data_IF_174272894108
#
_entry.id   IF_174272894108
#
_cell.length_a   1.000
_cell.length_b   1.000
_cell.length_c   1.000
_cell.angle_alpha   90.00
_cell.angle_beta   90.00
_cell.angle_gamma   90.00
#
_symmetry.space_group_name_H-M   'P 1'
#
loop_
_entity.id
_entity.type
_entity.pdbx_description
1 polymer ?
#
# COMPACT_ATOMS: atom_id res chain seq x y z
N UNK A 1 -0.27 -5.02 26.13
CA UNK A 1 -0.46 -4.29 25.07
C UNK A 1 1.07 -4.09 24.59
N UNK A 2 1.46 -4.21 23.46
CA UNK A 2 2.94 -3.93 23.19
C UNK A 2 2.97 -2.02 22.91
N UNK A 3 3.83 -1.62 23.69
CA UNK A 3 3.90 -0.27 23.74
C UNK A 3 4.88 -0.13 22.28
N UNK A 4 5.06 1.56 21.22
CA UNK A 4 6.39 1.87 20.96
C UNK A 4 7.67 1.71 21.18
N UNK A 5 7.65 1.99 22.68
CA UNK A 5 8.85 1.80 23.62
C UNK A 5 9.12 0.56 24.24
N UNK A 6 8.38 -0.67 24.05
CA UNK A 6 8.90 -1.77 23.81
C UNK A 6 9.62 -2.37 22.62
N UNK A 7 9.60 -1.66 21.33
CA UNK A 7 10.27 -1.80 20.63
C UNK A 7 12.01 -1.88 20.50
N UNK A 8 12.37 -3.34 19.89
CA UNK A 8 14.24 -3.07 19.91
C UNK A 8 14.55 -1.92 18.30
N UNK A 9 15.32 -0.77 18.39
CA UNK A 9 15.55 -0.22 17.72
C UNK A 9 17.12 -0.60 16.87
N UNK A 10 16.77 -0.45 15.51
CA UNK A 10 15.91 0.79 14.74
C UNK A 10 14.60 -0.23 14.12
N UNK A 11 13.67 0.45 14.17
CA UNK A 11 12.20 0.26 13.74
C UNK A 11 11.87 0.88 12.75
N UNK A 12 10.97 0.08 11.95
CA UNK A 12 10.44 0.95 10.61
C UNK A 12 8.60 0.77 11.24
N UNK A 13 8.13 1.56 11.76
CA UNK A 13 6.92 2.21 12.42
C UNK A 13 6.03 2.81 10.77
N UNK A 14 5.03 2.02 10.48
CA UNK A 14 3.94 2.88 9.54
C UNK A 14 2.63 3.17 10.28
N UNK A 15 2.23 4.47 10.26
CA UNK A 15 1.29 4.89 11.12
C UNK A 15 -0.32 4.52 10.04
N UNK A 16 -0.57 3.57 10.60
CA UNK A 16 -1.63 2.95 9.59
C UNK A 16 -3.40 3.91 9.16
N UNK A 17 -3.70 4.61 10.25
CA UNK A 17 -4.77 6.05 10.36
C UNK A 17 -3.94 6.60 9.29
N UNK A 18 -2.98 7.00 8.91
CA UNK A 18 -2.50 8.18 8.09
C UNK A 18 -2.24 7.50 6.47
N UNK A 19 -1.65 6.32 6.61
CA UNK A 19 -1.22 5.17 5.34
C UNK A 19 -2.83 4.79 4.53
N UNK A 20 -4.04 4.31 5.65
CA UNK A 20 -4.95 4.18 4.58
C UNK A 20 -5.84 5.95 4.49
N UNK A 21 -5.82 6.70 4.97
CA UNK A 21 -5.93 8.17 4.34
C UNK A 21 -5.29 8.50 3.50
N UNK A 22 -4.40 8.43 3.60
CA UNK A 22 -3.19 8.51 2.59
C UNK A 22 -3.56 7.49 0.76
N UNK A 23 -4.22 6.49 1.19
CA UNK A 23 -5.01 5.95 -0.07
C UNK A 23 -5.87 6.04 -0.42
N UNK A 24 -7.19 6.10 0.51
CA UNK A 24 -8.37 6.85 0.22
C UNK A 24 -8.02 7.94 -0.47
N UNK A 25 -7.05 9.27 -0.36
CA UNK A 25 -7.45 10.91 -0.72
C UNK A 25 -6.42 9.97 -2.24
N UNK A 26 -5.32 9.46 -2.65
CA UNK A 26 -4.94 8.86 -3.93
C UNK A 26 -5.85 8.40 -4.93
N UNK A 27 -6.95 7.57 -4.79
CA UNK A 27 -7.73 6.79 -5.06
C UNK A 27 -9.26 7.96 -5.54
N UNK A 28 -9.51 8.56 -4.48
CA UNK A 28 -10.21 9.81 -4.56
C UNK A 28 -10.39 10.70 -6.23
N UNK A 29 -9.01 11.11 -5.82
CA UNK A 29 -8.26 11.72 -6.89
C UNK A 29 -8.83 11.19 -8.14
N UNK A 30 -8.40 10.43 -8.35
CA UNK A 30 -8.04 9.26 -10.06
C UNK A 30 -9.52 9.49 -9.90
N UNK A 31 -11.05 8.81 -9.18
CA UNK A 31 -12.12 8.70 -9.19
C UNK A 31 -12.77 10.21 -10.14
N UNK A 32 -12.37 11.07 -9.47
CA UNK A 32 -12.75 12.34 -9.80
C UNK A 32 -12.20 13.04 -11.06
N UNK A 33 -11.54 12.47 -11.46
CA UNK A 33 -11.28 12.67 -12.51
C UNK A 33 -11.20 11.52 -13.81
N UNK A 34 -11.69 10.85 -13.12
CA UNK A 34 -12.13 9.69 -14.04
C UNK A 34 -10.86 8.61 -15.17
N UNK A 35 -9.43 8.73 -13.83
CA UNK A 35 -8.60 7.79 -13.96
C UNK A 35 -8.82 6.63 -13.66
N UNK A 36 -7.95 5.55 -14.27
CA UNK A 36 -7.90 3.82 -13.54
C UNK A 36 -6.38 4.15 -12.80
N UNK A 37 -6.97 4.30 -11.46
CA UNK A 37 -5.46 4.31 -10.67
C UNK A 37 -5.16 3.02 -10.75
N UNK A 38 -3.45 2.89 -10.82
CA UNK A 38 -2.68 1.43 -10.76
C UNK A 38 -1.47 1.92 -9.86
N UNK A 39 -1.53 1.98 -8.46
CA UNK A 39 -0.28 2.54 -7.89
C UNK A 39 1.46 1.51 -7.90
N UNK A 40 2.34 2.24 -7.91
CA UNK A 40 3.57 1.21 -7.41
C UNK A 40 3.57 1.12 -6.49
N UNK A 41 4.14 -0.14 -6.04
CA UNK A 41 4.32 -0.44 -4.85
C UNK A 41 5.61 -1.05 -4.23
N UNK A 42 7.01 -0.36 -5.17
CA UNK A 42 7.87 -0.35 -5.00
C UNK A 42 8.79 0.38 -3.75
N UNK A 43 7.68 1.24 -3.49
CA UNK A 43 7.45 2.20 -1.85
C UNK A 43 7.34 1.13 -0.66
N UNK A 44 6.23 0.52 -0.82
CA UNK A 44 6.29 -0.77 0.65
C UNK A 44 6.15 -1.92 0.13
N UNK A 45 6.11 -2.44 -1.02
CA UNK A 45 6.58 -4.34 -0.96
C UNK A 45 5.98 -4.83 -0.30
N UNK A 46 4.58 -4.86 0.31
CA UNK A 46 4.33 -5.40 1.40
C UNK A 46 2.57 -5.42 0.51
N UNK A 47 1.93 -7.09 0.42
CA UNK A 47 0.81 -7.52 -0.18
C UNK A 47 -0.30 -6.51 0.74
N UNK A 48 -0.34 -6.70 1.98
CA UNK A 48 -0.89 -5.90 2.88
C UNK A 48 -1.48 -4.83 2.01
N UNK A 49 -0.63 -3.47 2.09
CA UNK A 49 -0.96 -2.30 1.32
C UNK A 49 -1.50 -2.67 -0.02
N UNK A 50 -1.11 -3.35 -0.91
CA UNK A 50 -1.41 -3.69 -2.31
C UNK A 50 -2.82 -3.73 -2.22
N UNK A 51 -3.29 -5.24 -1.17
CA UNK A 51 -4.40 -5.42 -1.18
C UNK A 51 -5.67 -3.85 -0.65
N UNK A 52 -5.34 -3.33 -0.05
CA UNK A 52 -5.42 -2.26 0.45
C UNK A 52 -5.83 -1.08 -0.46
N UNK A 53 -4.92 -0.75 -1.35
CA UNK A 53 -5.26 0.16 -2.65
C UNK A 53 -6.14 -0.29 -3.54
N UNK A 54 -6.25 -1.80 -3.74
CA UNK A 54 -7.28 -2.82 -4.49
C UNK A 54 -8.56 -2.65 -4.10
N UNK A 55 -8.85 -2.54 -2.76
CA UNK A 55 -10.07 -2.53 -2.03
C UNK A 55 -10.64 -1.20 -2.34
N UNK A 56 -9.69 -0.42 -2.54
CA UNK A 56 -10.21 1.19 -2.30
C UNK A 56 -10.56 1.65 -3.85
N UNK A 57 -10.65 0.94 -4.74
CA UNK A 57 -10.42 1.22 -6.22
C UNK A 57 -9.85 1.44 -7.06
N UNK A 58 -8.61 0.94 -6.61
CA UNK A 58 -7.17 0.58 -7.80
C UNK A 58 -7.68 -0.76 -8.67
N UNK A 59 -6.98 -0.45 -10.13
CA UNK A 59 -6.94 -1.42 -11.04
C UNK A 59 -5.86 -2.14 -11.17
N UNK A 60 -5.26 -2.89 -10.30
CA UNK A 60 -4.31 -3.77 -9.83
C UNK A 60 -2.90 -2.70 -9.62
N UNK A 61 -2.62 -3.42 -10.19
CA UNK A 61 -0.61 -2.18 -9.54
C UNK A 61 0.18 -2.58 -10.09
N UNK A 62 1.37 -1.92 -9.91
CA UNK A 62 2.70 -2.12 -10.88
C UNK A 62 3.70 -2.15 -9.82
N UNK A 63 4.35 -3.52 -10.19
CA UNK A 63 5.45 -4.00 -9.37
C UNK A 63 6.87 -3.41 -10.59
N UNK A 64 8.01 -3.09 -9.83
CA UNK A 64 9.31 -3.10 -10.28
C UNK A 64 10.04 -3.81 -10.62
N UNK A 65 9.90 -5.57 -10.34
CA UNK A 65 11.07 -6.82 -10.32
C UNK A 65 9.95 -7.73 -10.29
N UNK A 66 9.99 -8.96 -10.83
CA UNK A 66 9.32 -9.75 -11.46
C UNK A 66 8.94 -10.41 -9.73
N UNK A 67 10.31 -11.04 -9.06
CA UNK A 67 10.10 -11.30 -7.90
C UNK A 67 9.15 -10.52 -6.92
N UNK A 68 9.13 -9.41 -6.69
CA UNK A 68 7.54 -8.63 -6.65
C UNK A 68 6.17 -9.02 -7.00
N UNK A 69 6.45 -9.08 -8.57
CA UNK A 69 5.11 -9.44 -8.70
C UNK A 69 4.61 -11.00 -8.39
N UNK A 70 5.65 -11.89 -8.71
CA UNK A 70 5.33 -13.31 -7.66
C UNK A 70 4.81 -13.46 -6.73
N UNK A 71 5.72 -12.54 -5.88
CA UNK A 71 4.85 -12.55 -4.32
C UNK A 71 3.58 -11.54 -3.92
N UNK A 72 3.17 -10.88 -5.11
CA UNK A 72 1.84 -9.87 -5.21
C UNK A 72 0.81 -10.78 -5.45
N UNK A 73 1.03 -11.80 -6.46
CA UNK A 73 0.27 -12.48 -7.22
C UNK A 73 0.27 -13.98 -6.26
N UNK A 74 0.73 -14.37 -5.36
CA UNK A 74 0.41 -15.53 -4.52
C UNK A 74 -0.40 -15.30 -3.51
N UNK A 75 -0.04 -13.98 -3.35
CA UNK A 75 -0.35 -13.36 -1.99
C UNK A 75 -2.15 -13.00 -0.99
#
# INVERSE_FOLDING_TARGET
MLSIDDLDTPAILIDVDRAEANIARAQAHADRHGLKFRPHIKTHKLPYWAKKQIAAGAVGITCQKIGEAEVMADA
#
